data_IF_854891662524
#
_entry.id   IF_854891662524
#
_cell.length_a   1.000
_cell.length_b   1.000
_cell.length_c   1.000
_cell.angle_alpha   90.00
_cell.angle_beta   90.00
_cell.angle_gamma   90.00
#
_symmetry.space_group_name_H-M   'P 1'
#
loop_
_entity.id
_entity.type
_entity.pdbx_description
1 polymer ?
#
# COMPACT_ATOMS: atom_id res chain seq x y z
N UNK A 1 30.04 11.62 -9.35
CA UNK A 1 28.99 11.81 -8.25
C UNK A 1 28.04 11.26 -8.82
N UNK A 2 27.69 10.00 -8.45
CA UNK A 2 26.32 9.10 -8.91
C UNK A 2 25.77 9.54 -7.95
N UNK A 3 25.17 10.14 -7.21
CA UNK A 3 24.22 10.03 -5.92
C UNK A 3 22.75 10.09 -6.33
N UNK A 4 21.99 9.06 -7.53
CA UNK A 4 21.10 8.50 -7.70
C UNK A 4 20.49 7.51 -6.85
N UNK A 5 19.53 7.70 -5.99
CA UNK A 5 19.09 6.64 -5.27
C UNK A 5 17.96 6.35 -5.71
N UNK A 6 18.27 5.18 -6.27
CA UNK A 6 17.79 4.49 -7.22
C UNK A 6 16.49 3.18 -5.98
N UNK A 7 15.55 3.57 -5.64
CA UNK A 7 14.62 2.55 -4.96
C UNK A 7 14.95 0.94 -5.37
N UNK A 8 15.49 -0.19 -4.97
CA UNK A 8 15.18 -1.15 -4.61
C UNK A 8 14.15 -2.55 -4.55
N UNK A 9 13.07 -2.32 -4.84
CA UNK A 9 11.92 -2.82 -4.34
C UNK A 9 12.27 -4.31 -3.70
N UNK A 10 12.64 -4.68 -4.97
CA UNK A 10 13.01 -6.66 -4.80
C UNK A 10 14.25 -6.74 -3.70
N UNK A 11 15.00 -5.92 -3.59
CA UNK A 11 15.74 -5.66 -2.23
C UNK A 11 15.78 -5.55 -0.84
N UNK A 12 14.14 -4.77 -0.93
CA UNK A 12 13.59 -4.47 0.14
C UNK A 12 12.50 -5.24 0.88
N UNK A 13 12.25 -6.27 -0.22
CA UNK A 13 11.24 -7.43 0.06
C UNK A 13 12.01 -8.19 0.24
N UNK A 14 13.36 -8.73 -0.16
CA UNK A 14 14.22 -10.15 0.70
C UNK A 14 14.67 -9.55 1.64
N UNK A 15 15.29 -8.40 1.78
CA UNK A 15 15.30 -8.01 3.34
C UNK A 15 14.13 -8.15 4.33
N UNK A 16 12.88 -7.75 4.03
CA UNK A 16 11.83 -8.04 5.26
C UNK A 16 11.91 -10.19 5.10
N UNK A 17 11.88 -10.70 4.09
CA UNK A 17 11.64 -12.45 4.05
C UNK A 17 13.25 -12.73 5.45
N UNK A 18 14.25 -11.83 4.86
CA UNK A 18 15.71 -12.32 6.27
C UNK A 18 15.15 -12.65 7.49
N UNK A 19 14.71 -11.30 7.46
CA UNK A 19 14.02 -11.00 9.33
C UNK A 19 13.32 -11.61 9.91
N UNK A 20 12.62 -12.96 9.62
CA UNK A 20 12.21 -14.34 10.18
C UNK A 20 11.02 -13.64 11.42
N UNK A 21 10.97 -12.02 11.27
CA UNK A 21 9.86 -11.86 12.15
C UNK A 21 8.45 -12.34 11.66
N UNK A 22 7.94 -13.07 12.31
CA UNK A 22 6.34 -13.92 12.41
C UNK A 22 5.39 -12.91 12.04
N UNK A 23 4.61 -12.80 11.39
CA UNK A 23 3.62 -11.73 11.61
C UNK A 23 3.03 -11.64 12.84
N UNK A 24 3.44 -10.65 13.55
CA UNK A 24 2.70 -10.40 14.82
C UNK A 24 1.34 -10.47 14.42
N UNK A 25 0.61 -11.10 15.69
CA UNK A 25 -0.51 -11.68 15.87
C UNK A 25 -1.13 -9.81 15.21
N UNK A 26 -2.18 -10.07 14.26
CA UNK A 26 -2.71 -8.85 13.39
C UNK A 26 -3.62 -7.45 14.68
N UNK A 27 -2.69 -6.81 14.69
CA UNK A 27 -3.45 -5.96 15.51
C UNK A 27 -4.46 -5.39 14.71
N UNK A 28 -5.59 -5.04 15.62
CA UNK A 28 -6.81 -4.79 14.85
C UNK A 28 -7.07 -4.16 13.91
N UNK A 29 -7.36 -4.45 12.86
CA UNK A 29 -7.36 -3.75 11.93
C UNK A 29 -8.92 -3.30 11.49
N UNK A 30 -9.07 -1.87 12.08
CA UNK A 30 -10.35 -0.55 11.62
C UNK A 30 -9.98 -0.09 10.05
N UNK A 31 -11.03 -0.68 9.40
CA UNK A 31 -11.46 0.00 7.68
C UNK A 31 -11.96 1.54 8.26
N UNK A 32 -11.18 2.20 7.46
CA UNK A 32 -11.64 3.69 7.66
C UNK A 32 -12.73 4.10 6.33
N UNK A 33 -12.33 3.68 4.97
CA UNK A 33 -12.70 4.17 3.77
C UNK A 33 -12.64 3.19 3.15
N UNK A 34 -13.47 2.74 2.14
CA UNK A 34 -12.50 2.05 0.70
C UNK A 34 -12.50 2.98 -0.28
N UNK A 35 -11.71 3.38 -1.13
CA UNK A 35 -11.62 4.22 -2.24
C UNK A 35 -12.10 3.66 -3.55
N UNK A 36 -11.77 2.71 -3.33
CA UNK A 36 -12.88 1.62 -4.74
C UNK A 36 -11.93 0.44 -5.39
N UNK A 37 -12.29 -0.18 -6.05
CA UNK A 37 -11.99 -1.66 -7.13
C UNK A 37 -11.60 -1.41 -8.54
N UNK A 38 -10.53 -2.03 -8.40
CA UNK A 38 -9.99 -2.66 -10.09
C UNK A 38 -9.58 -3.19 -10.65
N UNK A 39 -10.81 -4.09 -11.30
CA UNK A 39 -10.48 -5.87 -11.73
C UNK A 39 -10.34 -6.12 -9.92
N UNK A 40 -9.53 -7.29 -9.87
CA UNK A 40 -9.52 -8.01 -8.55
C UNK A 40 -8.74 -7.32 -7.53
N UNK A 41 -8.29 -5.92 -7.27
CA UNK A 41 -7.52 -4.92 -6.93
C UNK A 41 -8.92 -4.01 -5.82
N UNK A 42 -8.92 -4.00 -4.61
CA UNK A 42 -9.69 -3.15 -3.60
C UNK A 42 -8.75 -2.42 -3.04
N UNK A 43 -8.70 -0.88 -2.79
CA UNK A 43 -7.99 -0.01 -2.44
C UNK A 43 -8.62 0.44 -1.02
N UNK A 44 -8.04 0.52 0.32
CA UNK A 44 -8.59 0.86 1.17
C UNK A 44 -7.97 1.35 2.18
N UNK A 45 -8.43 2.38 2.67
CA UNK A 45 -7.53 2.61 3.53
C UNK A 45 -8.35 2.18 5.52
N UNK A 46 -7.27 2.04 6.45
CA UNK A 46 -7.14 1.07 6.92
C UNK A 46 -6.29 2.04 8.42
N UNK A 47 -6.86 1.65 9.77
CA UNK A 47 -5.76 2.40 10.57
C UNK A 47 -5.76 1.12 11.95
N UNK A 48 -4.71 1.21 12.03
CA UNK A 48 -3.77 -0.41 12.81
C UNK A 48 -2.92 0.43 13.52
N UNK A 49 -2.21 -0.58 14.63
CA UNK A 49 -2.00 -0.37 15.74
C UNK A 49 0.09 -1.11 14.98
N UNK A 50 0.84 0.20 14.90
CA UNK A 50 2.05 -0.51 14.68
C UNK A 50 3.26 -0.29 15.94
N UNK A 51 3.60 -1.63 16.41
CA UNK A 51 4.77 -1.72 17.66
C UNK A 51 5.68 -0.68 17.76
N UNK A 52 6.29 0.00 16.79
CA UNK A 52 7.05 1.19 16.90
C UNK A 52 6.65 2.61 16.47
N UNK A 53 5.57 2.86 16.22
CA UNK A 53 4.81 4.06 15.58
C UNK A 53 4.07 4.88 16.47
N UNK A 54 3.24 3.60 17.42
CA UNK A 54 1.63 3.72 17.83
C UNK A 54 0.63 3.51 16.76
N UNK A 55 -0.50 4.15 16.85
CA UNK A 55 -1.35 4.29 15.69
C UNK A 55 -1.15 5.10 14.82
N UNK A 56 -1.22 4.01 13.36
CA UNK A 56 -1.11 4.61 11.94
C UNK A 56 -2.23 4.40 10.92
N UNK A 57 -2.03 5.28 10.51
CA UNK A 57 -2.97 5.32 8.82
C UNK A 57 -2.60 4.50 8.05
N UNK A 58 -2.91 3.14 7.04
CA UNK A 58 -2.62 2.47 6.26
C UNK A 58 -3.24 2.55 4.53
N UNK A 59 -2.54 2.57 3.64
CA UNK A 59 -3.26 2.69 2.53
C UNK A 59 -3.10 1.03 2.06
N UNK A 60 -3.81 0.00 2.52
CA UNK A 60 -3.84 -1.44 1.50
C UNK A 60 -4.21 -1.46 0.45
N UNK A 61 -4.17 -2.78 -0.62
CA UNK A 61 -4.49 -3.06 -1.60
C UNK A 61 -5.00 -4.74 -1.13
N UNK A 62 -6.13 -4.85 -1.26
CA UNK A 62 -6.41 -6.33 -1.33
C UNK A 62 -6.50 -6.55 -2.51
N UNK A 63 -6.20 -7.88 -2.47
CA UNK A 63 -6.82 -9.11 -3.63
C UNK A 63 -6.64 -10.50 -3.41
N UNK A 64 -7.43 -11.43 -4.04
CA UNK A 64 -7.26 -12.62 -4.17
C UNK A 64 -6.40 -13.43 -3.39
N UNK A 65 -5.51 -12.95 -3.77
CA UNK A 65 -3.88 -13.90 -2.98
C UNK A 65 -3.79 -12.94 -1.41
N UNK A 66 -4.38 -12.40 -0.74
CA UNK A 66 -4.01 -11.65 -0.01
C UNK A 66 -3.97 -9.93 -0.03
N UNK A 67 -3.00 -9.90 0.81
CA UNK A 67 -3.28 -8.10 1.31
C UNK A 67 -1.31 -7.55 0.56
N UNK A 68 -1.06 -7.07 -0.49
CA UNK A 68 -0.62 -6.33 -0.97
C UNK A 68 -0.08 -4.88 0.50
N UNK A 69 0.97 -5.28 0.92
CA UNK A 69 1.43 -4.43 2.27
C UNK A 69 1.34 -2.93 2.27
N UNK A 70 1.35 -2.06 2.92
CA UNK A 70 0.71 -0.68 3.03
C UNK A 70 1.63 -0.47 2.09
N UNK A 71 0.81 0.78 0.81
CA UNK A 71 1.58 1.29 -0.19
C UNK A 71 2.02 2.86 0.66
N UNK A 72 0.76 3.47 1.83
CA UNK A 72 1.64 4.41 2.17
C UNK A 72 0.99 4.38 3.91
N UNK A 73 1.98 4.42 4.85
CA UNK A 73 1.65 4.65 6.01
C UNK A 73 2.09 6.15 6.75
N UNK A 74 1.15 6.55 7.20
CA UNK A 74 1.34 7.89 8.09
C UNK A 74 0.51 7.84 9.31
N UNK A 75 1.28 8.75 10.82
CA UNK A 75 0.88 9.32 11.35
C UNK A 75 -0.76 8.94 11.63
N UNK A 76 -1.59 8.09 12.74
CA UNK A 76 -2.84 8.50 13.25
C UNK A 76 -2.85 10.08 13.79
N UNK A 77 -3.01 11.23 13.05
CA UNK A 77 -3.19 12.39 13.12
C UNK A 77 -3.85 13.01 11.98
N UNK A 78 -4.35 14.18 12.26
CA UNK A 78 -5.19 15.10 11.17
C UNK A 78 -4.75 15.14 9.82
N UNK A 79 -3.42 15.42 10.37
CA UNK A 79 -2.04 16.14 8.84
C UNK A 79 -1.75 14.14 8.34
N UNK A 80 -1.72 13.12 8.78
CA UNK A 80 -1.86 11.95 9.02
C UNK A 80 -2.86 11.42 7.96
N UNK A 81 -3.88 11.38 8.38
CA UNK A 81 -5.23 11.18 7.86
C UNK A 81 -5.18 11.81 6.32
N UNK A 82 -4.73 13.09 6.19
CA UNK A 82 -5.41 13.83 5.03
C UNK A 82 -3.92 13.22 3.74
N UNK A 83 -3.09 13.23 4.19
CA UNK A 83 -1.68 12.47 3.49
C UNK A 83 -2.27 11.10 3.04
N UNK A 84 -2.51 10.56 4.17
CA UNK A 84 -3.17 9.05 3.79
C UNK A 84 -4.23 9.57 2.74
N UNK A 85 -5.43 9.75 3.17
CA UNK A 85 -6.13 9.87 1.81
C UNK A 85 -5.74 10.45 0.19
N UNK A 86 -5.00 11.13 0.22
CA UNK A 86 -4.24 11.67 -1.33
C UNK A 86 -3.33 10.44 -2.17
N UNK A 87 -2.76 9.62 -1.17
CA UNK A 87 -2.00 8.26 -1.10
C UNK A 87 -3.23 7.46 -1.69
N UNK A 88 -4.32 7.44 -0.91
CA UNK A 88 -5.37 6.54 -1.40
C UNK A 88 -6.16 6.93 -3.09
N UNK A 89 -6.16 8.03 -2.84
CA UNK A 89 -6.92 8.68 -4.22
C UNK A 89 -5.58 8.48 -5.28
N UNK A 90 -4.22 8.80 -5.16
CA UNK A 90 -3.51 8.73 -6.13
C UNK A 90 -3.30 6.77 -6.54
N UNK A 91 -3.19 6.01 -5.90
CA UNK A 91 -3.24 4.55 -5.64
C UNK A 91 -4.24 3.99 -6.96
N UNK A 92 -5.81 4.31 -6.27
CA UNK A 92 -6.41 3.80 -7.13
C UNK A 92 -6.73 4.59 -8.39
N UNK A 93 -6.33 5.57 -8.83
CA UNK A 93 -6.11 6.53 -10.19
C UNK A 93 -5.26 5.69 -10.65
N UNK A 94 -3.89 5.36 -10.15
CA UNK A 94 -3.17 4.64 -11.24
C UNK A 94 -3.50 3.29 -11.64
N UNK A 95 -4.56 2.20 -10.55
CA UNK A 95 -4.67 1.12 -11.03
C UNK A 95 -5.67 1.39 -12.21
N UNK A 96 -6.42 2.21 -12.21
CA UNK A 96 -7.65 2.76 -13.24
C UNK A 96 -6.37 3.21 -14.38
N UNK A 97 -5.86 3.35 -14.50
CA UNK A 97 -4.59 3.87 -15.71
C UNK A 97 -4.19 2.49 -16.62
N UNK A 98 -3.66 2.01 -15.30
CA UNK A 98 -3.03 0.50 -15.78
C UNK A 98 -4.26 -0.39 -16.48
N UNK A 99 -5.22 -0.49 -15.60
CA UNK A 99 -6.02 -1.26 -16.54
C UNK A 99 -6.56 -0.88 -17.93
N UNK A 100 -6.95 0.19 -17.99
CA UNK A 100 -7.07 1.02 -19.62
C UNK A 100 -6.10 0.62 -20.56
N UNK A 101 -4.93 0.65 -20.02
CA UNK A 101 -3.62 0.05 -20.59
C UNK A 101 -3.44 -1.19 -20.99
N UNK A 102 -4.17 -2.51 -20.56
CA UNK A 102 -4.07 -3.59 -20.95
C UNK A 102 -4.64 -3.81 -22.10
N UNK A 103 -5.34 -3.06 -23.05
CA UNK A 103 -5.37 -3.06 -24.27
C UNK A 103 -4.19 -2.86 -25.41
N UNK A 104 -3.50 -2.21 -24.94
CA UNK A 104 -2.43 -1.31 -25.68
C UNK A 104 -1.03 -1.97 -25.75
N UNK A 105 -0.65 -3.14 -25.75
CA UNK A 105 0.56 -3.83 -25.81
C UNK A 105 0.41 -5.46 -26.60
N UNK A 106 -0.42 -4.94 -27.93
CA UNK A 106 0.10 -5.78 -28.95
C UNK A 106 0.28 -5.45 -29.26
N UNK A 107 2.06 -5.17 -29.39
CA UNK A 107 3.51 -5.17 -30.48
C UNK A 107 3.05 -6.17 -31.57
N UNK A 108 2.35 -6.38 -32.52
CA UNK A 108 2.67 -7.31 -33.41
C UNK A 108 4.02 -7.05 -34.42
#
# INVERSE_FOLDING_TARGET
MDNVIRPDFQRAAKARAKDGRKPAASAPVQYIKTYGEVGTHAVSLVRTRSALRGDVYQVVIDTPGGQVGPVGVEPATDDGMFDADRVGMAVIRTLELLARRSGDFDVA
#
